data_IF_215426385949
#
_entry.id   IF_215426385949
#
_cell.length_a   1.000
_cell.length_b   1.000
_cell.length_c   1.000
_cell.angle_alpha   90.00
_cell.angle_beta   90.00
_cell.angle_gamma   90.00
#
_symmetry.space_group_name_H-M   'P 1'
#
loop_
_entity.id
_entity.type
_entity.pdbx_description
1 polymer ?
#
# COMPACT_ATOMS: atom_id res chain seq x y z
N UNK A 1 41.00 7.25 -25.25
CA UNK A 1 40.83 6.39 -24.52
C UNK A 1 40.28 6.84 -23.32
N UNK A 2 38.57 6.06 -23.56
CA UNK A 2 38.09 6.30 -22.42
C UNK A 2 37.90 4.50 -22.34
N UNK A 3 37.56 4.28 -20.98
CA UNK A 3 36.87 2.96 -20.15
C UNK A 3 36.35 3.20 -19.20
N UNK A 4 34.83 3.86 -18.64
CA UNK A 4 33.71 3.47 -18.18
C UNK A 4 33.85 3.14 -16.60
N UNK A 5 33.54 3.93 -15.60
CA UNK A 5 33.31 3.64 -14.42
C UNK A 5 31.57 4.17 -14.10
N UNK A 6 30.49 3.05 -14.51
CA UNK A 6 29.47 3.60 -14.25
C UNK A 6 29.50 3.73 -12.60
N UNK A 7 29.74 5.27 -11.85
CA UNK A 7 29.97 5.21 -10.85
C UNK A 7 28.39 5.67 -10.57
N UNK A 8 27.64 4.65 -9.86
CA UNK A 8 26.17 5.02 -8.78
C UNK A 8 25.11 4.92 -9.59
N UNK A 9 25.17 4.46 -10.65
CA UNK A 9 23.34 4.48 -11.35
C UNK A 9 22.34 3.60 -10.53
N UNK A 10 23.12 2.36 -10.02
CA UNK A 10 21.51 1.68 -9.48
C UNK A 10 21.76 1.87 -7.64
N UNK A 11 22.85 3.00 -7.01
CA UNK A 11 22.33 2.98 -5.91
C UNK A 11 21.21 4.04 -5.68
N UNK A 12 21.31 5.16 -6.94
CA UNK A 12 20.62 6.35 -6.98
C UNK A 12 19.08 5.63 -7.43
N UNK A 13 18.64 4.75 -8.41
CA UNK A 13 17.43 3.81 -8.55
C UNK A 13 17.07 3.07 -7.54
N UNK A 14 17.89 2.68 -6.73
CA UNK A 14 17.33 1.67 -5.57
C UNK A 14 16.76 3.04 -4.60
N UNK A 15 17.52 3.41 -4.37
CA UNK A 15 17.29 4.48 -2.91
C UNK A 15 15.80 5.72 -3.65
N UNK A 16 15.65 5.85 -4.66
CA UNK A 16 14.38 6.50 -5.31
C UNK A 16 13.57 5.77 -5.37
N UNK A 17 13.64 4.73 -6.20
CA UNK A 17 12.49 3.71 -6.55
C UNK A 17 12.01 3.29 -5.12
N UNK A 18 12.88 2.62 -3.62
CA UNK A 18 12.07 2.12 -2.57
C UNK A 18 11.51 3.20 -1.98
N UNK A 19 12.29 4.65 -2.23
CA UNK A 19 11.23 5.98 -0.90
C UNK A 19 10.15 6.17 -1.64
N UNK A 20 9.93 6.00 -3.34
CA UNK A 20 8.58 6.51 -3.79
C UNK A 20 7.60 5.11 -3.39
N UNK A 21 8.15 3.90 -3.09
CA UNK A 21 7.48 2.48 -3.16
C UNK A 21 7.05 2.49 -1.58
N UNK A 22 7.79 3.27 -0.66
CA UNK A 22 7.25 3.15 0.61
C UNK A 22 6.23 4.41 1.05
N UNK A 23 6.25 5.51 0.62
CA UNK A 23 5.78 6.34 0.01
C UNK A 23 4.45 6.01 -0.61
N UNK A 24 3.94 4.90 -0.95
CA UNK A 24 2.98 4.42 -2.12
C UNK A 24 2.36 3.95 -1.25
N UNK A 25 3.03 2.40 -0.48
CA UNK A 25 2.48 1.70 0.39
C UNK A 25 1.73 2.42 1.65
N UNK A 26 2.40 3.50 2.13
CA UNK A 26 2.02 4.55 3.61
C UNK A 26 0.33 4.74 3.20
N UNK A 27 0.43 5.42 1.78
CA UNK A 27 -0.44 6.12 0.88
C UNK A 27 -1.50 5.43 1.05
N UNK A 28 -1.46 4.17 0.40
CA UNK A 28 -2.29 2.59 0.45
C UNK A 28 -2.81 2.39 1.75
N UNK A 29 -2.00 1.84 2.65
CA UNK A 29 -2.31 1.75 3.88
C UNK A 29 -3.64 2.84 4.86
N UNK A 30 -3.25 4.09 4.19
CA UNK A 30 -4.05 5.19 4.69
C UNK A 30 -5.23 5.19 4.15
N UNK A 31 -5.55 4.95 3.25
CA UNK A 31 -6.40 5.21 2.51
C UNK A 31 -7.39 3.91 2.57
N UNK A 32 -6.94 2.63 3.23
CA UNK A 32 -7.93 1.52 3.80
C UNK A 32 -8.35 2.10 4.85
N UNK A 33 -7.48 2.49 5.98
CA UNK A 33 -8.02 2.87 7.13
C UNK A 33 -9.05 3.71 7.09
N UNK A 34 -8.35 4.89 6.48
CA UNK A 34 -9.84 5.65 6.34
C UNK A 34 -11.05 5.17 5.49
N UNK A 35 -11.17 4.41 5.12
CA UNK A 35 -12.32 3.68 4.23
C UNK A 35 -12.84 3.10 5.50
N UNK A 36 -12.25 1.93 6.20
CA UNK A 36 -12.92 1.45 6.90
C UNK A 36 -13.16 2.00 8.40
N UNK A 37 -12.75 2.91 8.71
CA UNK A 37 -13.03 3.94 9.55
C UNK A 37 -14.50 5.00 9.37
N UNK A 38 -14.79 5.40 7.98
CA UNK A 38 -15.62 5.72 7.56
C UNK A 38 -16.75 4.80 7.54
N UNK A 39 -16.85 3.69 7.53
CA UNK A 39 -18.15 2.77 7.51
C UNK A 39 -18.91 2.77 8.77
N UNK A 40 -19.95 3.29 8.47
CA UNK A 40 -20.72 3.18 9.79
C UNK A 40 -21.21 1.72 10.60
N UNK A 41 -21.06 2.20 11.82
CA UNK A 41 -21.74 1.55 12.71
C UNK A 41 -20.94 0.53 13.27
N UNK A 42 -19.60 -0.07 13.00
CA UNK A 42 -19.15 -1.29 13.49
C UNK A 42 -17.85 -0.73 13.99
N UNK A 43 -16.97 0.41 13.35
CA UNK A 43 -15.66 0.41 13.31
C UNK A 43 -15.07 1.43 13.61
N UNK A 44 -14.68 1.74 15.31
CA UNK A 44 -14.11 3.07 15.66
C UNK A 44 -13.33 3.25 15.25
N UNK A 45 -12.14 2.66 14.92
CA UNK A 45 -10.53 3.18 14.43
C UNK A 45 -10.61 1.87 13.73
N UNK A 46 -9.23 2.32 12.47
CA UNK A 46 -8.92 1.20 12.03
C UNK A 46 -7.62 1.86 11.75
N UNK A 47 -6.45 0.83 11.43
CA UNK A 47 -4.91 0.88 11.40
C UNK A 47 -4.78 -0.41 10.16
N UNK A 48 -3.95 0.04 9.16
CA UNK A 48 -3.45 -0.19 8.00
C UNK A 48 -1.65 -0.37 8.14
N UNK A 49 -1.10 -1.65 8.06
CA UNK A 49 -0.22 -1.77 7.58
C UNK A 49 0.32 -2.72 6.56
N UNK A 50 0.92 -2.18 5.15
CA UNK A 50 1.30 -3.12 4.12
C UNK A 50 3.09 -3.08 3.86
N UNK A 51 3.37 -4.29 3.96
CA UNK A 51 4.14 -4.85 3.99
C UNK A 51 5.13 -5.53 2.76
N UNK A 52 6.09 -4.67 2.41
CA UNK A 52 6.39 -5.52 0.79
C UNK A 52 7.27 -5.73 0.75
N UNK A 53 8.36 -7.49 0.23
CA UNK A 53 9.36 -7.96 0.17
C UNK A 53 10.21 -7.27 -1.09
N UNK A 54 11.82 -7.20 -0.79
CA UNK A 54 12.41 -6.62 -1.77
C UNK A 54 12.39 -7.66 -3.00
N UNK A 55 12.53 -7.09 -4.10
CA UNK A 55 12.30 -8.26 -5.62
C UNK A 55 10.94 -8.67 -5.81
N UNK A 56 9.83 -8.17 -5.43
CA UNK A 56 8.60 -8.77 -5.65
C UNK A 56 8.15 -7.30 -6.17
N UNK A 57 7.07 -7.46 -6.66
CA UNK A 57 6.33 -6.10 -7.10
C UNK A 57 5.60 -5.43 -6.39
N UNK A 58 5.89 -3.90 -6.59
CA UNK A 58 5.13 -3.05 -5.29
C UNK A 58 3.97 -2.83 -4.73
N UNK A 59 3.00 -3.62 -6.03
CA UNK A 59 1.78 -3.58 -6.13
C UNK A 59 0.91 -4.72 -5.22
N UNK A 60 1.94 -5.86 -4.97
CA UNK A 60 1.36 -6.63 -4.65
C UNK A 60 2.55 -7.08 -2.98
N UNK A 61 1.62 -6.31 -2.15
CA UNK A 61 2.10 -6.11 -0.39
C UNK A 61 2.16 -7.40 -0.35
N UNK A 62 3.38 -8.37 0.18
CA UNK A 62 3.71 -9.91 1.19
C UNK A 62 2.44 -10.25 2.07
N UNK A 63 2.04 -8.69 2.88
CA UNK A 63 1.29 -8.65 4.02
C UNK A 63 0.84 -7.55 4.35
N UNK A 64 -0.57 -7.54 4.54
CA UNK A 64 -1.66 -6.64 4.73
C UNK A 64 -1.81 -7.26 6.07
N UNK A 65 -1.72 -6.04 6.74
CA UNK A 65 -2.38 -6.02 8.56
C UNK A 65 -2.84 -5.07 8.24
N UNK A 66 -4.10 -4.99 9.04
CA UNK A 66 -5.45 -4.55 9.51
C UNK A 66 -5.62 -4.88 11.04
N UNK A 67 -5.59 -3.75 12.01
CA UNK A 67 -5.88 -4.12 12.95
C UNK A 67 -7.12 -2.98 13.22
N UNK A 68 -8.87 -3.33 13.70
CA UNK A 68 -9.75 -2.56 14.10
C UNK A 68 -10.03 -2.75 15.57
N UNK A 69 -10.61 -1.55 15.43
CA UNK A 69 -11.13 -0.97 17.16
C UNK A 69 -12.64 -1.06 16.50
N UNK A 70 -13.40 -2.21 17.92
CA UNK A 70 -14.98 -2.19 17.39
C UNK A 70 -15.78 -1.71 18.60
N UNK A 71 -17.09 -1.31 18.44
CA UNK A 71 -18.14 -0.66 19.27
C UNK A 71 -18.40 -1.96 20.36
N UNK A 72 -18.95 -2.94 19.49
CA UNK A 72 -19.18 -4.52 20.52
C UNK A 72 -18.10 -5.40 20.56
N UNK A 73 -18.48 -6.30 21.31
CA UNK A 73 -17.05 -7.89 21.49
C UNK A 73 -16.95 -8.29 20.48
N UNK A 74 -16.23 -7.76 19.54
CA UNK A 74 -15.14 -8.77 18.71
C UNK A 74 -15.83 -8.65 17.01
N UNK A 75 -14.88 -9.39 16.35
CA UNK A 75 -15.15 -9.26 14.88
C UNK A 75 -16.09 -10.28 14.65
N UNK A 76 -17.47 -10.30 14.04
CA UNK A 76 -18.31 -11.45 13.72
C UNK A 76 -17.84 -11.63 12.33
N UNK A 77 -18.08 -12.68 11.52
CA UNK A 77 -17.81 -13.01 10.33
C UNK A 77 -18.83 -12.35 9.21
N UNK A 78 -19.66 -11.69 9.50
CA UNK A 78 -20.12 -10.30 8.68
C UNK A 78 -18.91 -9.39 8.35
N UNK A 79 -18.76 -8.71 9.59
CA UNK A 79 -17.45 -7.45 9.57
C UNK A 79 -16.30 -8.21 9.30
N UNK A 80 -15.71 -9.64 9.35
CA UNK A 80 -14.52 -10.03 8.38
C UNK A 80 -14.79 -9.80 6.89
N UNK A 81 -15.59 -10.47 6.69
CA UNK A 81 -16.17 -10.25 5.03
C UNK A 81 -15.89 -8.90 4.77
N UNK A 82 -16.40 -7.78 5.30
CA UNK A 82 -16.72 -6.71 4.72
C UNK A 82 -14.99 -5.85 4.57
N UNK A 83 -14.97 -5.67 5.80
CA UNK A 83 -12.96 -5.39 5.81
C UNK A 83 -12.08 -5.93 4.88
N UNK A 84 -12.30 -7.18 4.92
CA UNK A 84 -11.65 -7.80 3.46
C UNK A 84 -11.93 -7.00 2.03
N UNK A 85 -13.33 -7.26 1.55
CA UNK A 85 -13.96 -6.63 0.42
C UNK A 85 -13.77 -5.31 0.29
N UNK A 86 -13.46 -4.49 1.29
CA UNK A 86 -12.90 -2.88 1.23
C UNK A 86 -11.69 -3.04 1.11
N UNK A 87 -10.97 -3.66 1.73
CA UNK A 87 -8.93 -3.74 1.55
C UNK A 87 -9.24 -4.02 0.19
N UNK A 88 -9.56 -5.40 -0.51
CA UNK A 88 -9.39 -5.70 -1.36
C UNK A 88 -9.69 -4.24 -2.74
N UNK A 89 -11.03 -4.25 -2.72
CA UNK A 89 -11.49 -3.18 -3.70
C UNK A 89 -10.37 -2.28 -3.52
N UNK A 90 -9.97 -1.72 -2.11
CA UNK A 90 -9.00 0.13 -2.40
C UNK A 90 -7.47 -0.73 -2.95
N UNK A 91 -6.63 -1.78 -2.69
CA UNK A 91 -5.44 -2.54 -2.90
C UNK A 91 -5.73 -2.18 -4.86
N UNK A 92 -6.83 -3.01 -5.28
CA UNK A 92 -6.85 -2.81 -6.51
C UNK A 92 -7.12 -1.43 -7.38
N UNK A 93 -7.88 -0.70 -6.29
CA UNK A 93 -7.54 0.52 -7.50
C UNK A 93 -6.39 1.56 -6.93
N UNK A 94 -5.62 1.25 -5.89
CA UNK A 94 -3.83 1.36 -6.47
C UNK A 94 -3.14 0.37 -7.12
N UNK A 95 -3.47 -0.79 -6.92
CA UNK A 95 -2.47 -1.22 -8.49
C UNK A 95 -2.81 -0.90 -9.67
N UNK A 96 -3.78 -0.30 -10.07
CA UNK A 96 -4.24 0.25 -11.00
C UNK A 96 -3.49 1.67 -11.11
N UNK A 97 -3.64 2.44 -10.14
CA UNK A 97 -2.61 4.04 -10.04
C UNK A 97 -0.66 3.20 -10.44
N UNK A 98 -0.31 2.49 -9.71
CA UNK A 98 0.84 1.74 -9.87
C UNK A 98 1.38 1.20 -10.81
N UNK A 99 0.06 1.16 -11.70
CA UNK A 99 0.27 0.86 -13.14
C UNK A 99 0.37 1.83 -13.94
N UNK A 100 0.20 2.96 -13.67
CA UNK A 100 -0.33 4.63 -14.34
C UNK A 100 1.29 5.13 -14.15
N UNK A 101 1.80 4.90 -12.88
CA UNK A 101 2.90 5.34 -12.29
C UNK A 101 4.55 5.07 -12.91
N UNK A 102 4.03 3.57 -12.86
CA UNK A 102 5.64 3.05 -13.75
C UNK A 102 5.72 2.99 -15.04
N UNK A 103 4.41 2.73 -15.91
CA UNK A 103 4.37 3.49 -17.16
C UNK A 103 4.82 4.66 -17.19
N UNK A 104 5.29 5.57 -16.36
CA UNK A 104 5.48 7.20 -16.50
C UNK A 104 4.33 7.86 -16.87
N UNK A 105 3.28 7.87 -16.50
CA UNK A 105 2.45 8.85 -16.63
C UNK A 105 1.67 9.80 -15.30
N UNK A 106 2.90 9.26 -14.24
CA UNK A 106 2.35 10.17 -12.89
C UNK A 106 3.73 10.79 -12.73
N UNK A 107 3.96 12.26 -12.07
CA UNK A 107 4.84 12.80 -11.73
C UNK A 107 4.63 12.60 -10.84
N UNK A 108 5.57 11.91 -9.78
CA UNK A 108 5.19 12.06 -7.82
C UNK A 108 6.23 12.82 -7.83
N UNK A 109 5.83 14.23 -7.21
CA UNK A 109 6.79 15.63 -6.86
C UNK A 109 6.81 15.43 -5.25
#
# INVERSE_FOLDING_TARGET
MAPYRPMTLEAVADKNAVTHVGKLHNLAARAISEALSSEPGEISAARCALVSRIGQPVHTPQIVDIEVTTADEGLGPGLWARIRAITETKLQGINTLWQKVIRGSVAIY
#
